data_IF_773588419715
#
_entry.id   IF_773588419715
#
_cell.length_a   1.000
_cell.length_b   1.000
_cell.length_c   1.000
_cell.angle_alpha   90.00
_cell.angle_beta   90.00
_cell.angle_gamma   90.00
#
_symmetry.space_group_name_H-M   'P 1'
#
loop_
_entity.id
_entity.type
_entity.pdbx_description
1 polymer ?
#
# COMPACT_ATOMS: atom_id res chain seq x y z
N UNK A 1 -3.82 -2.58 7.57
CA UNK A 1 -3.09 -3.11 8.67
C UNK A 1 -1.97 -3.07 7.78
N UNK A 2 -1.21 -2.17 7.23
CA UNK A 2 -0.89 -2.26 5.52
C UNK A 2 0.57 -3.18 5.76
N UNK A 3 1.14 -3.17 6.89
CA UNK A 3 2.56 -4.14 6.59
C UNK A 3 1.98 -5.64 6.89
N UNK A 4 0.98 -6.17 7.58
CA UNK A 4 0.47 -7.33 7.67
C UNK A 4 0.28 -7.71 6.36
N UNK A 5 -0.43 -6.77 5.42
CA UNK A 5 -0.58 -7.20 4.31
C UNK A 5 0.88 -7.41 3.37
N UNK A 6 1.61 -6.42 3.61
CA UNK A 6 2.97 -6.52 3.00
C UNK A 6 3.91 -7.81 3.33
N UNK A 7 3.70 -7.99 4.65
CA UNK A 7 4.70 -9.32 5.21
C UNK A 7 3.67 -10.67 4.51
N UNK A 8 2.28 -10.52 4.22
CA UNK A 8 1.72 -11.72 3.16
C UNK A 8 2.21 -11.88 2.25
N UNK A 9 2.13 -10.33 1.28
CA UNK A 9 2.89 -10.61 0.06
C UNK A 9 4.41 -11.03 -0.22
N UNK A 10 5.09 -10.43 0.78
CA UNK A 10 6.25 -10.95 1.16
C UNK A 10 6.52 -12.71 1.31
N UNK A 11 5.77 -13.34 1.55
CA UNK A 11 5.83 -15.00 2.06
C UNK A 11 5.19 -15.09 0.89
N UNK A 12 4.25 -15.32 0.34
CA UNK A 12 3.80 -15.61 -1.08
C UNK A 12 4.78 -15.28 -2.24
N UNK A 13 5.50 -14.43 -2.41
CA UNK A 13 6.60 -14.21 -3.32
C UNK A 13 8.06 -14.98 -3.25
N UNK A 14 8.45 -15.09 -2.12
CA UNK A 14 9.07 -16.79 -1.80
C UNK A 14 8.98 -17.38 -2.17
N UNK A 15 6.96 -17.87 -1.51
CA UNK A 15 6.59 -19.57 -1.90
C UNK A 15 6.69 -19.70 -3.44
N UNK A 16 6.34 -18.81 -4.44
CA UNK A 16 6.26 -18.41 -5.98
C UNK A 16 7.72 -18.21 -6.18
N UNK A 17 9.22 -18.11 -5.98
CA UNK A 17 10.10 -17.92 -6.43
C UNK A 17 10.60 -19.42 -5.96
N UNK A 18 10.31 -20.15 -5.35
CA UNK A 18 11.27 -21.41 -5.20
C UNK A 18 10.39 -22.50 -6.78
N UNK A 19 9.43 -22.03 -7.47
CA UNK A 19 9.01 -23.25 -8.13
C UNK A 19 9.65 -22.38 -9.28
N UNK A 20 10.65 -21.38 -9.40
CA UNK A 20 11.40 -20.69 -10.47
C UNK A 20 13.15 -20.79 -10.77
N UNK A 21 13.60 -21.60 -11.39
CA UNK A 21 15.24 -21.41 -11.60
C UNK A 21 15.76 -20.21 -11.27
N UNK A 22 16.88 -20.43 -10.01
CA UNK A 22 17.43 -19.19 -9.95
C UNK A 22 18.15 -18.28 -10.94
N UNK A 23 18.10 -19.04 -12.03
CA UNK A 23 18.29 -18.08 -12.81
C UNK A 23 18.03 -17.43 -14.34
N UNK A 24 16.50 -17.75 -14.23
CA UNK A 24 15.37 -17.67 -14.44
C UNK A 24 15.07 -16.07 -14.28
N UNK A 25 14.57 -15.25 -15.34
CA UNK A 25 13.78 -13.73 -15.61
C UNK A 25 12.78 -13.92 -13.67
N UNK A 26 11.66 -14.86 -14.15
CA UNK A 26 10.72 -14.51 -13.22
C UNK A 26 11.57 -14.56 -11.77
N UNK A 27 12.23 -15.40 -11.09
CA UNK A 27 13.03 -15.53 -9.68
C UNK A 27 13.59 -14.47 -9.68
N UNK A 28 14.40 -13.34 -10.82
CA UNK A 28 14.66 -12.10 -10.44
C UNK A 28 13.79 -11.29 -10.46
N UNK A 29 12.65 -10.95 -10.89
CA UNK A 29 11.48 -10.23 -11.17
C UNK A 29 10.77 -10.72 -9.58
N UNK A 30 10.87 -11.45 -9.11
CA UNK A 30 10.21 -11.92 -7.55
C UNK A 30 11.44 -11.26 -6.69
N UNK A 31 12.41 -11.78 -6.72
CA UNK A 31 13.78 -11.28 -5.65
C UNK A 31 13.70 -9.91 -5.57
N UNK A 32 13.50 -8.78 -6.90
CA UNK A 32 13.46 -7.47 -6.55
C UNK A 32 12.30 -6.77 -6.75
N UNK A 33 11.16 -7.47 -6.32
CA UNK A 33 9.97 -7.91 -6.04
C UNK A 33 9.69 -7.44 -4.39
N UNK A 34 10.27 -8.38 -3.72
CA UNK A 34 10.33 -8.70 -2.69
C UNK A 34 11.41 -7.95 -1.83
N UNK A 35 12.79 -6.90 -2.61
CA UNK A 35 13.72 -6.44 -1.85
C UNK A 35 12.68 -4.94 -1.61
N UNK A 36 11.62 -4.69 -2.83
CA UNK A 36 11.19 -2.69 -2.81
C UNK A 36 10.10 -3.32 -1.80
N UNK A 37 9.12 -4.59 -1.23
CA UNK A 37 8.52 -4.48 -0.18
C UNK A 37 9.11 -4.38 1.12
N UNK A 38 10.08 -5.20 0.92
CA UNK A 38 11.37 -5.02 2.48
C UNK A 38 11.94 -3.96 2.65
N UNK A 39 11.78 -3.09 1.48
CA UNK A 39 12.32 -1.55 1.85
C UNK A 39 11.24 -0.76 2.79
N UNK A 40 9.66 -1.14 2.92
CA UNK A 40 9.01 -0.27 3.58
C UNK A 40 8.67 0.62 2.35
N UNK A 41 8.31 1.20 1.42
CA UNK A 41 8.64 1.91 -0.02
C UNK A 41 7.23 1.76 -0.31
N UNK A 42 5.84 0.64 0.17
CA UNK A 42 4.98 0.30 -0.55
C UNK A 42 3.83 1.47 -0.03
N UNK A 43 3.99 2.71 -0.85
CA UNK A 43 2.83 3.94 -0.87
C UNK A 43 1.55 3.56 -2.12
N UNK A 44 1.25 3.05 -1.52
CA UNK A 44 -0.82 2.61 -2.41
C UNK A 44 -1.32 4.06 -2.78
N UNK A 45 -0.94 4.20 -3.84
CA UNK A 45 -1.50 5.95 -4.12
C UNK A 45 -2.55 5.50 -5.28
N UNK A 46 -3.63 6.30 -5.11
CA UNK A 46 -4.74 6.58 -5.98
C UNK A 46 -4.53 7.41 -7.07
N UNK A 47 -4.08 7.06 -7.88
CA UNK A 47 -3.92 7.81 -9.65
C UNK A 47 -2.60 8.68 -9.30
N UNK A 48 -1.66 8.32 -7.96
CA UNK A 48 -0.69 9.21 -8.13
C UNK A 48 -0.61 10.78 -7.12
N UNK A 49 -1.78 10.86 -6.46
CA UNK A 49 -2.75 12.03 -6.55
C UNK A 49 -2.57 12.04 -4.81
N UNK A 50 -2.75 10.87 -4.14
CA UNK A 50 -2.72 10.83 -2.55
C UNK A 50 -2.45 9.17 -2.61
N UNK A 51 -1.76 9.55 -1.13
CA UNK A 51 -1.23 7.98 -0.95
C UNK A 51 -2.23 7.94 0.22
N UNK A 52 -2.71 6.43 -0.16
CA UNK A 52 -3.75 5.35 0.94
C UNK A 52 -3.08 5.17 2.14
N UNK A 53 -3.48 5.87 3.05
CA UNK A 53 -3.02 5.41 4.48
C UNK A 53 -4.17 5.49 5.50
N UNK A 54 -4.01 5.29 6.72
CA UNK A 54 -5.38 5.39 7.54
C UNK A 54 -5.36 6.80 7.86
N UNK A 55 -4.09 7.67 7.74
CA UNK A 55 -4.46 9.07 8.46
C UNK A 55 -5.06 9.81 7.54
N UNK A 56 -5.14 9.21 5.96
CA UNK A 56 -5.99 9.68 4.82
C UNK A 56 -7.07 9.35 4.48
N UNK A 57 -7.66 8.29 5.35
CA UNK A 57 -8.99 8.12 5.63
C UNK A 57 -9.39 9.40 6.97
N UNK A 58 -8.76 9.21 8.02
CA UNK A 58 -9.23 10.16 8.70
C UNK A 58 -9.21 11.64 8.52
N UNK A 59 -7.86 11.86 8.03
CA UNK A 59 -8.39 13.50 6.60
C UNK A 59 -9.27 13.50 6.21
N UNK A 60 -9.91 12.71 5.43
CA UNK A 60 -10.84 12.76 4.48
C UNK A 60 -12.46 13.08 5.62
N UNK A 61 -12.32 12.08 6.78
CA UNK A 61 -13.63 12.05 7.80
C UNK A 61 -13.94 13.57 8.22
N UNK A 62 -12.47 13.89 8.34
CA UNK A 62 -11.79 15.21 9.37
C UNK A 62 -12.80 16.62 8.56
N UNK A 63 -12.31 16.70 7.15
CA UNK A 63 -12.84 17.09 6.19
C UNK A 63 -14.25 17.27 5.90
N UNK A 64 -14.82 16.55 5.42
CA UNK A 64 -16.13 16.05 5.55
C UNK A 64 -16.88 16.32 6.91
N UNK A 65 -16.62 16.56 8.24
CA UNK A 65 -16.91 16.54 9.32
C UNK A 65 -17.15 18.11 9.31
N UNK A 66 -15.61 19.10 9.04
CA UNK A 66 -15.78 20.29 8.57
C UNK A 66 -16.67 21.07 8.14
N UNK A 67 -16.82 20.78 6.49
CA UNK A 67 -17.60 21.01 5.77
C UNK A 67 -19.24 20.67 6.48
N UNK A 68 -19.38 19.30 6.67
CA UNK A 68 -20.81 19.48 7.36
C UNK A 68 -21.14 20.31 8.70
N UNK A 69 -20.18 21.17 9.52
CA UNK A 69 -20.58 22.06 10.57
C UNK A 69 -20.41 23.27 10.02
N UNK A 70 -19.87 23.73 8.79
CA UNK A 70 -19.81 25.06 8.20
C UNK A 70 -21.41 24.70 7.64
N UNK A 71 -21.52 24.06 7.01
CA UNK A 71 -22.78 23.75 6.50
C UNK A 71 -24.35 23.84 7.46
N UNK A 72 -23.74 23.67 8.44
CA UNK A 72 -25.24 23.21 9.59
C UNK A 72 -24.66 24.59 10.33
N UNK A 73 -23.78 25.72 10.78
CA UNK A 73 -24.01 26.83 11.42
C UNK A 73 -23.83 28.23 10.13
N UNK A 74 -24.28 27.97 9.12
CA UNK A 74 -23.85 29.14 8.08
C UNK A 74 -25.22 28.57 7.36
N UNK A 75 -25.82 27.41 7.25
CA UNK A 75 -27.13 27.62 5.97
C UNK A 75 -28.26 27.81 7.08
#
# INVERSE_FOLDING_TARGET
MIGAEVDKLMVNCYAVQENFHYYSREHKELQSFALILGSGVLQFTAANFMEIKRSTILSITAAATTYFVALVQFY
#
